data_IF_428290268860
#
_entry.id   IF_428290268860
#
_cell.length_a   1.000
_cell.length_b   1.000
_cell.length_c   1.000
_cell.angle_alpha   90.00
_cell.angle_beta   90.00
_cell.angle_gamma   90.00
#
_symmetry.space_group_name_H-M   'P 1'
#
loop_
_entity.id
_entity.type
_entity.pdbx_description
1 polymer ?
#
# COMPACT_ATOMS: atom_id res chain seq x y z
N UNK A 1 13.81 13.97 -18.93
CA UNK A 1 13.78 12.95 -18.37
C UNK A 1 14.14 12.99 -16.87
N UNK A 2 14.38 13.86 -16.28
CA UNK A 2 14.02 13.71 -14.80
C UNK A 2 12.54 13.44 -14.15
N UNK A 3 11.48 14.02 -15.01
CA UNK A 3 10.70 13.68 -14.47
C UNK A 3 10.09 12.27 -14.42
N UNK A 4 10.05 11.60 -15.47
CA UNK A 4 9.70 10.11 -15.60
C UNK A 4 9.87 9.33 -14.60
N UNK A 5 11.66 10.11 -14.07
CA UNK A 5 11.95 8.56 -13.00
C UNK A 5 10.98 9.03 -11.99
N UNK A 6 10.99 10.49 -11.56
CA UNK A 6 10.00 10.90 -10.25
C UNK A 6 8.55 9.96 -10.38
N UNK A 7 8.38 10.08 -11.55
CA UNK A 7 7.15 9.26 -11.83
C UNK A 7 7.43 7.89 -11.63
N UNK A 8 8.13 7.26 -12.29
CA UNK A 8 8.42 5.54 -11.96
C UNK A 8 8.57 5.43 -10.08
N UNK A 9 9.41 6.43 -9.71
CA UNK A 9 9.28 6.04 -8.06
C UNK A 9 8.29 6.12 -7.17
N UNK A 10 7.40 7.49 -7.64
CA UNK A 10 6.30 7.21 -6.96
C UNK A 10 5.30 6.33 -7.53
N UNK A 11 4.80 5.51 -8.17
CA UNK A 11 4.43 4.36 -8.80
C UNK A 11 5.34 3.08 -8.48
N UNK A 12 6.12 3.01 -7.97
CA UNK A 12 7.32 1.80 -7.39
C UNK A 12 6.65 2.13 -5.65
N UNK A 13 6.53 3.02 -5.04
CA UNK A 13 6.15 3.64 -3.81
C UNK A 13 4.83 3.09 -3.62
N UNK A 14 3.94 3.51 -4.48
CA UNK A 14 2.53 2.95 -4.67
C UNK A 14 2.43 1.84 -4.71
N UNK A 15 2.81 1.05 -5.66
CA UNK A 15 3.17 -0.42 -5.99
C UNK A 15 3.54 -0.82 -4.63
N UNK A 16 4.67 -0.57 -4.16
CA UNK A 16 5.24 -1.42 -2.85
C UNK A 16 4.20 -1.72 -1.81
N UNK A 17 3.79 -0.48 -1.47
CA UNK A 17 2.60 -0.15 -0.49
C UNK A 17 1.16 -0.85 -0.61
N UNK A 18 1.38 -0.85 -2.20
CA UNK A 18 0.08 -1.66 -2.71
C UNK A 18 0.14 -3.42 -2.60
N UNK A 19 1.28 -4.05 -2.76
CA UNK A 19 1.91 -5.02 -2.54
C UNK A 19 1.93 -5.85 -1.20
N UNK A 20 2.63 -4.95 -0.14
CA UNK A 20 2.45 -4.97 1.39
C UNK A 20 1.02 -4.99 1.56
N UNK A 21 -0.51 -4.24 0.91
CA UNK A 21 -1.72 -4.27 1.74
C UNK A 21 -2.03 -5.01 0.86
N UNK A 22 -1.75 -5.92 -0.27
CA UNK A 22 -2.41 -7.36 -0.93
C UNK A 22 -1.27 -8.37 0.03
N UNK A 23 -0.41 -8.46 0.37
CA UNK A 23 0.31 -9.73 1.25
C UNK A 23 -0.30 -9.25 2.49
N UNK A 24 -0.64 -8.81 3.56
CA UNK A 24 -1.62 -8.59 4.30
C UNK A 24 -3.24 -8.95 4.39
N UNK A 25 -3.57 -8.87 3.03
CA UNK A 25 -4.73 -9.41 3.29
C UNK A 25 -4.76 -10.21 2.80
N UNK A 26 -4.16 -10.75 1.78
CA UNK A 26 -3.53 -12.75 1.14
C UNK A 26 -3.59 -13.24 2.56
N UNK A 27 -2.75 -12.73 3.68
CA UNK A 27 -2.65 -13.45 4.88
C UNK A 27 -4.40 -13.36 5.81
N UNK A 28 -4.64 -14.16 5.32
CA UNK A 28 -6.55 -14.29 5.43
C UNK A 28 -6.53 -15.13 6.83
N UNK A 29 -5.61 -15.02 7.55
CA UNK A 29 -5.88 -15.69 9.60
C UNK A 29 -6.94 -14.47 9.69
N UNK A 30 -7.30 -14.62 10.85
CA UNK A 30 -8.34 -13.37 11.74
C UNK A 30 -7.31 -12.78 12.19
N UNK A 31 -7.21 -11.18 11.31
CA UNK A 31 -6.17 -10.70 10.93
C UNK A 31 -6.61 -10.05 12.44
N UNK A 32 -5.83 -9.83 13.15
CA UNK A 32 -6.56 -9.32 14.79
C UNK A 32 -6.95 -7.26 14.66
N UNK A 33 -7.88 -6.89 15.34
CA UNK A 33 -8.05 -5.70 14.80
C UNK A 33 -7.19 -4.44 14.64
N UNK A 34 -6.07 -4.49 14.71
CA UNK A 34 -5.20 -3.64 14.88
C UNK A 34 -4.40 -4.03 13.37
N UNK A 35 -4.27 -4.47 12.74
CA UNK A 35 -4.13 -5.05 11.48
C UNK A 35 -4.99 -5.06 10.42
N UNK A 36 -6.38 -5.20 10.97
CA UNK A 36 -7.65 -4.23 9.89
C UNK A 36 -7.59 -2.94 9.49
N UNK A 37 -7.00 -2.40 10.81
CA UNK A 37 -7.29 -0.88 11.12
C UNK A 37 -5.92 -0.44 10.01
N UNK A 38 -5.09 -1.09 10.40
CA UNK A 38 -3.35 -0.71 9.37
C UNK A 38 -3.76 -1.02 7.96
N UNK A 39 -4.05 -1.96 7.31
CA UNK A 39 -5.07 -1.70 6.19
C UNK A 39 -5.67 -0.79 5.53
N UNK A 40 -6.61 -0.91 6.86
CA UNK A 40 -7.64 0.27 5.92
C UNK A 40 -7.28 2.15 5.77
N UNK A 41 -6.23 2.25 7.25
CA UNK A 41 -4.88 3.29 7.16
C UNK A 41 -3.94 3.64 6.14
N UNK A 42 -3.41 1.94 5.54
CA UNK A 42 -2.45 1.92 4.57
C UNK A 42 -3.57 2.41 2.81
N UNK A 43 -4.81 1.74 2.79
CA UNK A 43 -5.64 2.16 1.80
C UNK A 43 -5.94 3.43 1.42
N UNK A 44 -6.16 4.12 2.51
CA UNK A 44 -6.61 5.57 2.52
C UNK A 44 -5.63 6.26 2.34
N UNK A 45 -4.39 5.88 3.09
CA UNK A 45 -3.07 6.75 2.38
C UNK A 45 -2.38 6.68 1.08
N UNK A 46 -3.05 5.14 0.53
CA UNK A 46 -2.91 5.28 -1.03
C UNK A 46 -3.64 6.06 -1.91
N UNK A 47 -4.87 6.28 -1.10
CA UNK A 47 -6.13 6.74 -2.07
C UNK A 47 -6.30 7.81 -1.89
N UNK A 48 -6.00 8.77 -0.69
CA UNK A 48 -5.29 10.19 -0.77
C UNK A 48 -4.00 11.02 -1.25
N UNK A 49 -3.59 9.89 -1.90
CA UNK A 49 -2.33 10.43 -2.56
C UNK A 49 -2.52 10.87 -4.38
#
# INVERSE_FOLDING_TARGET
>A
MWSIKKHDLVMKERLSKMKLLDSLIAKQDPLPDYEEALKKKLINKLMSD
#
